data_IF_971309587562
#
_entry.id   IF_971309587562
#
_cell.length_a   1.000
_cell.length_b   1.000
_cell.length_c   1.000
_cell.angle_alpha   90.00
_cell.angle_beta   90.00
_cell.angle_gamma   90.00
#
_symmetry.space_group_name_H-M   'P 1'
#
loop_
_entity.id
_entity.type
_entity.pdbx_description
1 polymer ?
#
# COMPACT_ATOMS: atom_id res chain seq x y z
N UNK A 1 -20.59 -5.48 12.43
CA UNK A 1 -19.92 -6.02 11.02
C UNK A 1 -19.64 -7.99 11.69
N UNK A 2 -19.71 -8.52 11.09
CA UNK A 2 -19.49 -10.10 11.45
C UNK A 2 -18.11 -10.06 10.95
N UNK A 3 -17.26 -10.81 11.66
CA UNK A 3 -16.06 -11.13 11.00
C UNK A 3 -15.98 -11.71 9.83
N UNK A 4 -16.52 -12.71 9.54
CA UNK A 4 -17.06 -13.58 7.90
C UNK A 4 -16.84 -12.04 6.92
N UNK A 5 -17.87 -11.55 6.96
CA UNK A 5 -17.75 -10.11 6.55
C UNK A 5 -16.27 -9.23 6.01
N UNK A 6 -15.73 -9.16 6.98
CA UNK A 6 -14.72 -8.30 7.13
C UNK A 6 -13.51 -8.83 6.47
N UNK A 7 -13.71 -10.49 6.57
CA UNK A 7 -12.41 -10.68 5.88
C UNK A 7 -12.37 -11.07 4.24
N UNK A 8 -13.84 -11.35 3.86
CA UNK A 8 -14.54 -11.09 2.66
C UNK A 8 -14.42 -10.37 2.05
N UNK A 9 -14.34 -9.05 2.35
CA UNK A 9 -14.11 -7.60 1.93
C UNK A 9 -12.74 -7.57 2.17
N UNK A 10 -11.79 -7.69 2.84
CA UNK A 10 -10.43 -7.28 2.68
C UNK A 10 -9.84 -8.13 1.92
N UNK A 11 -10.10 -9.83 1.28
CA UNK A 11 -10.05 -10.36 -0.18
C UNK A 11 -10.65 -10.08 -1.26
N UNK A 12 -11.91 -9.21 -1.16
CA UNK A 12 -12.30 -8.35 -2.62
C UNK A 12 -11.64 -7.06 -2.72
N UNK A 13 -10.65 -6.23 -1.42
CA UNK A 13 -10.24 -4.91 -1.73
C UNK A 13 -8.89 -5.27 -1.98
N UNK A 14 -8.38 -6.75 -1.88
CA UNK A 14 -7.04 -7.15 -2.41
C UNK A 14 -6.85 -7.60 -3.64
N UNK A 15 -7.71 -8.31 -4.73
CA UNK A 15 -8.34 -8.46 -5.72
C UNK A 15 -8.83 -7.26 -6.41
N UNK A 16 -9.75 -6.73 -6.07
CA UNK A 16 -9.71 -5.17 -6.57
C UNK A 16 -8.47 -3.98 -6.96
N UNK A 17 -7.55 -3.76 -6.00
CA UNK A 17 -6.34 -3.80 -5.69
C UNK A 17 -5.48 -4.23 -7.11
N UNK A 18 -5.33 -5.79 -7.32
CA UNK A 18 -4.76 -6.22 -8.17
C UNK A 18 -4.84 -5.73 -9.49
N UNK A 19 -6.61 -5.38 -9.51
CA UNK A 19 -6.87 -5.18 -11.37
C UNK A 19 -6.83 -3.85 -11.51
N UNK A 20 -7.21 -2.80 -10.02
CA UNK A 20 -6.65 -1.47 -10.76
C UNK A 20 -4.64 -1.24 -10.82
N UNK A 21 -4.36 -2.28 -9.86
CA UNK A 21 -2.77 -2.05 -11.35
C UNK A 21 -2.45 -2.62 -12.34
N UNK A 22 -2.84 -3.34 -12.58
CA UNK A 22 -2.82 -4.02 -13.92
C UNK A 22 -3.09 -3.53 -14.65
N UNK A 23 -4.39 -2.70 -14.44
CA UNK A 23 -5.19 -1.59 -15.43
C UNK A 23 -4.23 -0.37 -15.79
N UNK A 24 -3.63 0.66 -14.52
CA UNK A 24 -3.17 1.39 -14.19
C UNK A 24 -1.86 1.40 -14.75
N UNK A 25 -0.96 0.47 -14.51
CA UNK A 25 0.57 0.02 -14.93
C UNK A 25 0.77 0.50 -16.16
N UNK A 26 -0.27 0.06 -17.38
CA UNK A 26 -0.14 -0.08 -18.84
C UNK A 26 0.11 1.84 -19.18
N UNK A 27 -0.89 2.12 -19.00
CA UNK A 27 -0.73 3.36 -19.36
C UNK A 27 0.23 4.90 -18.68
N UNK A 28 0.55 4.14 -17.65
CA UNK A 28 1.71 4.86 -16.89
C UNK A 28 2.74 4.75 -17.37
N UNK A 29 3.35 3.13 -17.52
CA UNK A 29 4.41 2.82 -18.18
C UNK A 29 4.58 3.94 -19.55
N UNK A 30 3.38 3.80 -20.72
CA UNK A 30 3.42 4.16 -21.47
C UNK A 30 3.92 5.87 -21.29
N UNK A 31 3.27 6.82 -20.57
CA UNK A 31 3.48 8.38 -20.32
C UNK A 31 4.09 8.57 -19.56
N UNK A 32 4.92 7.91 -18.17
CA UNK A 32 5.58 8.25 -17.33
C UNK A 32 7.37 8.71 -18.16
N UNK A 33 7.39 10.06 -18.01
CA UNK A 33 8.77 10.65 -18.78
C UNK A 33 9.93 10.86 -17.55
N UNK A 34 9.54 10.38 -16.16
CA UNK A 34 10.27 10.45 -15.49
C UNK A 34 12.03 9.20 -16.21
N UNK A 35 11.41 8.30 -16.64
CA UNK A 35 12.72 7.27 -17.27
C UNK A 35 13.70 8.00 -17.78
N UNK A 36 13.33 9.05 -18.56
CA UNK A 36 13.73 9.63 -19.72
C UNK A 36 14.49 11.02 -19.34
N UNK A 37 14.10 11.77 -18.03
CA UNK A 37 14.38 12.64 -17.74
C UNK A 37 15.71 12.29 -16.65
N UNK A 38 15.43 11.50 -16.04
CA UNK A 38 16.70 10.83 -14.93
C UNK A 38 17.77 10.11 -15.96
N UNK A 39 17.57 9.93 -17.26
CA UNK A 39 19.04 9.33 -18.06
C UNK A 39 19.59 10.37 -18.52
N UNK A 40 18.59 11.19 -19.11
CA UNK A 40 19.08 13.07 -19.65
C UNK A 40 19.78 13.67 -18.31
N UNK A 41 19.77 13.76 -17.61
CA UNK A 41 20.67 14.14 -16.11
C UNK A 41 21.87 13.16 -15.53
N UNK A 42 21.92 12.40 -16.29
CA UNK A 42 23.61 11.35 -16.09
C UNK A 42 23.45 10.20 -14.89
N UNK A 43 21.90 10.24 -14.40
CA UNK A 43 21.55 8.52 -13.92
C UNK A 43 21.75 7.58 -14.57
N UNK A 44 23.09 6.68 -14.26
CA UNK A 44 23.03 5.53 -14.82
C UNK A 44 23.38 4.05 -13.91
N UNK A 45 23.19 3.24 -14.40
CA UNK A 45 23.54 1.62 -13.87
C UNK A 45 22.49 1.76 -12.41
N UNK A 46 23.37 1.54 -11.02
CA UNK A 46 22.29 0.94 -10.04
C UNK A 46 21.84 2.09 -9.45
N UNK A 47 22.48 3.44 -9.29
CA UNK A 47 21.47 5.14 -9.27
C UNK A 47 20.52 5.09 -9.63
N UNK A 48 20.37 4.48 -10.89
CA UNK A 48 18.92 4.74 -12.13
C UNK A 48 18.29 4.11 -11.68
N UNK A 49 18.46 2.46 -11.71
CA UNK A 49 17.86 1.71 -11.02
C UNK A 49 17.12 1.70 -9.79
N UNK A 50 17.36 2.31 -8.72
CA UNK A 50 17.28 2.82 -7.38
C UNK A 50 16.15 4.11 -7.37
N UNK A 51 16.51 4.41 -8.15
CA UNK A 51 15.41 6.08 -8.39
C UNK A 51 14.43 5.26 -9.32
N UNK A 52 14.46 4.21 -10.04
CA UNK A 52 13.24 3.78 -10.89
C UNK A 52 12.15 3.17 -9.96
N UNK A 53 12.88 2.27 -8.92
CA UNK A 53 12.46 1.25 -7.75
C UNK A 53 11.74 2.42 -6.84
N UNK A 54 12.19 3.46 -6.81
CA UNK A 54 11.52 4.34 -5.78
C UNK A 54 10.60 5.07 -6.28
N UNK A 55 11.03 5.39 -7.40
CA UNK A 55 9.50 5.79 -8.06
C UNK A 55 7.99 4.87 -7.92
N UNK A 56 8.75 4.08 -8.31
CA UNK A 56 7.54 2.64 -8.75
C UNK A 56 6.54 2.31 -7.61
N UNK A 57 7.32 2.50 -6.61
CA UNK A 57 7.06 2.48 -4.58
C UNK A 57 6.25 3.40 -4.52
N UNK A 58 6.53 4.38 -4.76
CA UNK A 58 5.58 5.64 -4.95
C UNK A 58 4.60 5.93 -5.71
N UNK A 59 4.65 5.51 -6.65
CA UNK A 59 3.43 5.31 -7.69
C UNK A 59 2.42 4.37 -6.88
N UNK A 60 2.78 3.01 -6.31
CA UNK A 60 1.97 2.21 -5.83
C UNK A 60 1.33 2.30 -4.49
N UNK A 61 2.19 3.21 -3.45
CA UNK A 61 1.75 3.83 -2.49
C UNK A 61 0.53 4.62 -2.59
N UNK A 62 0.68 5.48 -3.54
CA UNK A 62 -0.20 6.11 -4.43
C UNK A 62 -1.93 5.99 -4.45
N UNK A 63 -2.01 4.31 -5.49
CA UNK A 63 -2.50 3.38 -6.24
C UNK A 63 -2.89 3.10 -4.57
N UNK A 64 -2.33 2.45 -3.32
CA UNK A 64 -3.05 1.60 -2.79
C UNK A 64 -3.58 2.47 -1.59
N UNK A 65 -3.71 4.20 -1.67
CA UNK A 65 -4.67 4.95 -0.91
C UNK A 65 -6.28 4.51 -0.81
N UNK A 66 -6.61 3.93 -1.52
CA UNK A 66 -8.33 4.12 -1.40
C UNK A 66 -8.10 2.61 -1.32
N UNK A 67 -7.67 1.34 -0.69
CA UNK A 67 -7.94 0.27 -0.45
C UNK A 67 -7.18 0.40 1.20
N UNK A 68 -6.69 0.84 1.64
CA UNK A 68 -6.20 1.02 2.61
C UNK A 68 -6.88 1.84 3.32
N UNK A 69 -7.72 2.73 3.25
CA UNK A 69 -8.80 3.94 3.78
C UNK A 69 -10.03 2.69 3.37
N UNK A 70 -10.25 1.87 2.47
CA UNK A 70 -11.49 0.98 2.54
C UNK A 70 -10.79 0.51 3.82
N UNK A 71 -9.97 -0.71 4.08
CA UNK A 71 -9.97 -0.95 5.24
C UNK A 71 -10.02 -0.93 6.27
N UNK A 72 -9.38 0.36 6.53
CA UNK A 72 -9.80 1.17 7.57
C UNK A 72 -10.84 1.36 7.94
N UNK A 73 -12.16 1.48 7.18
CA UNK A 73 -13.51 1.44 7.09
C UNK A 73 -13.71 -0.15 7.94
N UNK A 74 -13.25 -1.07 7.65
CA UNK A 74 -13.90 -2.26 8.01
C UNK A 74 -13.52 -2.55 9.49
N UNK A 75 -12.83 -1.57 10.08
CA UNK A 75 -12.47 -2.04 11.64
C UNK A 75 -10.73 -2.12 12.03
N UNK A 76 -10.33 -0.79 13.04
CA UNK A 76 -9.52 -0.28 13.74
C UNK A 76 -8.96 -1.94 14.58
N UNK A 77 -9.56 -1.92 14.99
CA UNK A 77 -9.11 -3.20 16.34
C UNK A 77 -8.32 -4.69 15.22
N UNK A 78 -8.26 -4.86 14.33
CA UNK A 78 -7.79 -5.64 13.20
C UNK A 78 -7.39 -5.47 11.91
N UNK A 79 -6.99 -4.21 11.74
CA UNK A 79 -6.34 -3.63 10.59
C UNK A 79 -5.22 -3.98 10.16
N UNK A 80 -4.61 -4.56 11.13
CA UNK A 80 -3.58 -5.67 10.49
C UNK A 80 -3.59 -6.62 10.27
N UNK A 81 -4.37 -7.50 10.51
CA UNK A 81 -5.25 -8.69 10.18
C UNK A 81 -5.48 -8.45 8.83
N UNK A 82 -6.50 -7.33 8.72
CA UNK A 82 -7.44 -7.70 7.36
C UNK A 82 -6.21 -6.69 6.03
N UNK A 83 -5.65 -5.97 6.05
CA UNK A 83 -4.07 -5.57 5.62
C UNK A 83 -3.52 -6.68 5.27
N UNK A 84 -2.87 -7.61 5.96
CA UNK A 84 -1.86 -8.98 5.87
C UNK A 84 -2.81 -9.85 5.05
N UNK A 85 -3.88 -9.55 5.20
CA UNK A 85 -4.58 -10.59 4.50
C UNK A 85 -4.93 -10.34 2.67
N UNK A 86 -5.21 -9.16 2.66
CA UNK A 86 -5.89 -8.40 1.51
C UNK A 86 -4.26 -8.02 0.78
N UNK A 87 -3.39 -7.72 1.53
CA UNK A 87 -1.76 -7.92 0.96
C UNK A 87 -1.10 -9.41 0.40
N UNK A 88 -1.52 -10.66 1.15
CA UNK A 88 -1.59 -12.09 0.61
C UNK A 88 -2.37 -11.86 -0.62
N UNK A 89 -3.81 -11.71 -0.61
CA UNK A 89 -4.48 -12.18 -1.59
C UNK A 89 -4.30 -10.86 -2.82
N UNK A 90 -3.41 -9.29 -2.47
CA UNK A 90 -2.93 -9.39 -3.86
C UNK A 90 -1.57 -9.67 -4.62
N UNK A 91 -1.10 -10.55 -3.46
CA UNK A 91 0.68 -10.79 -3.99
C UNK A 91 0.17 -12.48 -4.71
N UNK A 92 -0.95 -13.37 -4.40
CA UNK A 92 -1.28 -14.33 -5.17
C UNK A 92 -1.88 -14.25 -6.79
N UNK A 93 -2.62 -12.85 -6.50
CA UNK A 93 -3.13 -12.69 -7.35
C UNK A 93 -2.58 -12.24 -8.07
N UNK A 94 -2.03 -11.38 -8.24
CA UNK A 94 -1.04 -10.40 -8.71
C UNK A 94 0.12 -11.26 -9.89
N UNK A 95 0.63 -12.76 -8.91
CA UNK A 95 1.33 -13.78 -9.60
C UNK A 95 1.15 -14.42 -10.16
N UNK A 96 -0.27 -14.87 -9.82
CA UNK A 96 -0.98 -15.67 -11.26
C UNK A 96 -1.21 -14.98 -12.11
N UNK A 97 -1.47 -13.57 -12.47
CA UNK A 97 -2.05 -12.60 -13.24
C UNK A 97 -0.89 -12.08 -14.09
N UNK A 98 0.11 -12.25 -13.52
CA UNK A 98 1.50 -11.06 -14.13
C UNK A 98 2.54 -12.23 -14.31
N UNK A 99 2.38 -13.68 -13.44
CA UNK A 99 3.91 -14.42 -13.41
C UNK A 99 4.54 -13.89 -12.15
N UNK A 100 5.31 -14.79 -12.06
CA UNK A 100 6.12 -14.65 -10.97
C UNK A 100 7.30 -13.65 -11.25
N UNK A 101 7.78 -13.16 -10.82
CA UNK A 101 9.10 -12.12 -10.74
C UNK A 101 10.25 -13.02 -11.29
N UNK A 102 11.09 -13.50 -12.26
CA UNK A 102 12.40 -14.51 -12.69
C UNK A 102 13.41 -13.81 -11.70
N UNK A 103 12.80 -14.31 -10.24
CA UNK A 103 14.58 -14.37 -9.08
C UNK A 103 15.82 -14.02 -9.94
N UNK A 104 16.20 -15.51 -11.19
CA UNK A 104 17.41 -15.13 -11.74
C UNK A 104 17.63 -14.12 -12.58
N UNK A 105 16.91 -13.08 -12.63
CA UNK A 105 17.18 -11.22 -12.56
C UNK A 105 17.98 -10.55 -11.64
N UNK A 106 18.38 -11.04 -10.66
CA UNK A 106 19.07 -10.31 -9.72
C UNK A 106 17.91 -9.31 -8.61
N UNK A 107 18.86 -9.30 -7.68
CA UNK A 107 18.23 -8.69 -6.27
C UNK A 107 17.12 -7.32 -5.77
N UNK A 108 17.32 -6.26 -7.30
CA UNK A 108 16.51 -4.98 -7.87
C UNK A 108 15.07 -5.62 -8.23
N UNK A 109 15.08 -6.66 -8.51
CA UNK A 109 13.98 -7.37 -9.25
C UNK A 109 12.96 -7.33 -7.84
N UNK A 110 13.84 -8.10 -7.18
CA UNK A 110 13.13 -9.00 -5.83
C UNK A 110 12.87 -7.41 -4.53
N UNK A 111 13.77 -6.47 -4.85
CA UNK A 111 13.56 -5.46 -3.82
C UNK A 111 12.27 -4.66 -4.71
N UNK A 112 12.27 -4.23 -6.09
CA UNK A 112 11.05 -3.49 -6.37
C UNK A 112 9.82 -4.83 -6.00
N UNK A 113 9.44 -5.97 -6.28
CA UNK A 113 8.06 -6.62 -5.81
C UNK A 113 8.14 -6.36 -4.10
N UNK A 114 9.11 -6.63 -3.51
CA UNK A 114 9.10 -6.30 -2.27
C UNK A 114 8.30 -4.61 -2.13
N UNK A 115 8.88 -4.23 -2.46
CA UNK A 115 8.40 -2.62 -2.29
C UNK A 115 7.03 -2.50 -2.92
N UNK A 116 6.70 -3.10 -4.13
CA UNK A 116 5.28 -3.33 -4.14
C UNK A 116 4.41 -3.88 -3.27
N UNK A 117 4.27 -5.21 -2.38
CA UNK A 117 3.82 -5.59 -1.66
C UNK A 117 3.73 -4.66 -0.46
N UNK A 118 4.96 -3.81 0.07
CA UNK A 118 4.90 -3.05 1.42
C UNK A 118 3.59 -1.89 0.90
N UNK A 119 3.58 -1.40 -0.55
CA UNK A 119 2.80 -0.26 -1.07
C UNK A 119 1.09 -0.38 0.39
N UNK A 120 0.65 -1.31 0.22
CA UNK A 120 -0.31 -1.17 0.79
C UNK A 120 -0.21 -1.34 2.80
N UNK A 121 0.24 -1.79 3.29
CA UNK A 121 0.99 -2.01 4.27
C UNK A 121 1.63 -0.19 4.70
N UNK A 122 2.33 0.26 3.87
CA UNK A 122 2.60 1.65 4.24
C UNK A 122 1.73 2.33 3.60
N UNK A 123 0.66 2.10 2.96
CA UNK A 123 -0.48 3.28 3.00
C UNK A 123 -1.69 3.10 4.25
N UNK A 124 -1.50 1.99 4.68
CA UNK A 124 -2.57 2.10 5.55
C UNK A 124 -1.85 2.63 7.17
N UNK A 125 -0.38 2.47 7.08
CA UNK A 125 0.16 2.70 8.48
C UNK A 125 -0.07 4.80 8.07
N UNK A 126 0.78 4.76 6.96
CA UNK A 126 0.61 6.74 6.95
C UNK A 126 -0.92 7.28 6.91
N UNK A 127 -1.89 6.60 6.62
CA UNK A 127 -3.16 6.78 6.90
C UNK A 127 -3.93 6.71 8.69
N UNK A 128 -2.75 5.43 8.90
CA UNK A 128 -3.00 5.07 10.74
C UNK A 128 -2.18 6.03 11.52
N UNK A 129 -1.49 7.24 10.90
CA UNK A 129 -0.82 8.00 12.12
C UNK A 129 -1.73 9.54 12.33
N UNK A 130 -2.19 10.25 10.44
CA UNK A 130 -3.02 10.80 10.57
C UNK A 130 -4.53 10.67 11.69
N UNK A 131 -4.60 9.57 12.12
CA UNK A 131 -5.53 9.41 12.84
C UNK A 131 -5.52 9.35 14.64
N UNK A 132 -4.15 9.89 14.60
CA UNK A 132 -3.73 9.59 16.14
C UNK A 132 -3.34 11.08 16.90
N UNK A 133 -3.36 12.31 16.09
CA UNK A 133 -3.65 13.44 16.42
C UNK A 133 -4.76 14.30 16.99
N UNK A 134 -6.21 13.33 16.60
CA UNK A 134 -7.36 13.38 17.00
C UNK A 134 -8.14 12.79 18.92
N UNK A 135 -6.81 12.06 19.19
CA UNK A 135 -7.80 11.44 20.29
C UNK A 135 -6.90 11.66 21.61
N UNK A 136 -6.08 12.87 21.42
CA UNK A 136 -6.12 13.71 23.00
C UNK A 136 -6.83 14.78 23.66
N UNK A 137 -7.89 14.52 22.64
CA UNK A 137 -9.05 15.95 23.16
C UNK A 137 -10.25 14.93 24.10
N UNK A 138 -10.25 14.10 24.06
CA UNK A 138 -11.53 13.36 25.01
C UNK A 138 -11.20 13.28 26.37
N UNK A 139 -10.52 13.51 26.88
CA UNK A 139 -10.26 12.68 28.42
C UNK A 139 -10.03 14.20 29.21
N UNK A 140 -10.55 14.96 28.70
CA UNK A 140 -11.17 16.22 30.05
C UNK A 140 -12.39 15.67 30.38
N UNK A 141 -11.73 14.67 31.12
CA UNK A 141 -13.29 14.40 32.23
C UNK A 141 -13.76 15.53 33.52
N UNK A 142 -14.55 16.34 33.25
CA UNK A 142 -14.29 17.36 34.37
C UNK A 142 -14.44 16.80 35.84
N UNK A 143 -14.00 18.13 36.67
CA UNK A 143 -13.85 17.65 38.53
C UNK A 143 -15.13 17.66 38.47
N UNK A 144 -15.29 16.47 39.51
CA UNK A 144 -16.54 15.77 40.11
C UNK A 144 -16.85 16.59 41.44
N UNK A 145 -17.49 17.43 41.49
CA UNK A 145 -17.80 18.04 42.52
C UNK A 145 -17.99 16.80 44.10
N UNK A 146 -16.84 17.11 44.99
CA UNK A 146 -17.11 16.27 46.40
C UNK A 146 -18.32 16.71 46.57
N UNK A 147 -19.33 15.92 47.51
CA UNK A 147 -20.45 16.21 48.44
C UNK A 147 -19.34 16.63 49.68
N UNK A 148 -19.83 17.41 50.81
CA UNK A 148 -19.77 17.63 51.81
C UNK A 148 -20.91 16.77 52.41
#
# INVERSE_FOLDING_TARGET
MSRAVATLLSIVIGIGFVLLVLYAWPPIAAHNMIPARLAQAGLSGTAWYGALTLQDFAINLLLALPAAWLLRRLGRDRLRFHCALATLTFATAFTVAAGLPLFSAGGFIVAGWLLMLAALPAASWLLGLRGRGNRRNRSGNLPRPHAA
#
